data_IF_513932645034
#
_entry.id   IF_513932645034
#
_cell.length_a   1.000
_cell.length_b   1.000
_cell.length_c   1.000
_cell.angle_alpha   90.00
_cell.angle_beta   90.00
_cell.angle_gamma   90.00
#
_symmetry.space_group_name_H-M   'P 1'
#
loop_
_entity.id
_entity.type
_entity.pdbx_description
1 polymer ?
#
# COMPACT_ATOMS: atom_id res chain seq x y z
N UNK A 1 3.85 15.81 -25.73
CA UNK A 1 4.34 14.87 -26.71
C UNK A 1 5.65 14.01 -27.23
N UNK A 2 6.43 13.60 -26.83
CA UNK A 2 7.73 13.28 -26.87
C UNK A 2 6.98 11.77 -27.94
N UNK A 3 7.85 11.69 -29.36
CA UNK A 3 7.23 10.44 -30.21
C UNK A 3 8.08 9.10 -30.13
N UNK A 4 8.93 9.26 -28.79
CA UNK A 4 10.20 8.21 -28.42
C UNK A 4 10.18 8.03 -27.22
N UNK A 5 9.87 6.91 -26.65
CA UNK A 5 10.64 6.42 -25.57
C UNK A 5 11.39 7.05 -25.12
N UNK A 6 11.82 7.99 -23.86
CA UNK A 6 12.98 8.55 -23.50
C UNK A 6 13.86 7.95 -22.82
N UNK A 7 15.05 7.88 -23.36
CA UNK A 7 16.38 7.15 -22.91
C UNK A 7 16.13 7.05 -21.51
N UNK A 8 16.10 7.80 -20.92
CA UNK A 8 15.67 7.83 -19.30
C UNK A 8 14.47 7.35 -18.82
N UNK A 9 14.08 6.31 -19.07
CA UNK A 9 12.64 5.56 -18.88
C UNK A 9 12.97 4.51 -17.90
N UNK A 10 12.59 4.65 -16.55
CA UNK A 10 12.95 3.54 -15.68
C UNK A 10 11.69 3.02 -15.53
N UNK A 11 12.06 1.46 -15.93
CA UNK A 11 11.36 0.13 -16.08
C UNK A 11 11.31 0.13 -14.54
N UNK A 12 11.89 -0.37 -13.48
CA UNK A 12 11.64 -0.50 -11.92
C UNK A 12 12.11 0.55 -11.09
N UNK A 13 11.28 0.86 -10.20
CA UNK A 13 11.35 1.80 -9.54
C UNK A 13 11.47 1.58 -7.88
N UNK A 14 12.80 1.54 -7.23
CA UNK A 14 12.77 1.13 -5.95
C UNK A 14 12.64 2.09 -5.02
N UNK A 15 11.32 1.87 -4.20
CA UNK A 15 10.59 3.22 -3.44
C UNK A 15 10.15 1.96 -2.17
N UNK A 16 11.09 2.74 -0.97
CA UNK A 16 10.52 2.34 0.24
C UNK A 16 10.40 1.08 1.05
N UNK A 17 11.65 0.27 0.49
CA UNK A 17 12.22 -1.09 0.32
C UNK A 17 11.48 -1.82 -0.63
N UNK A 18 10.66 -1.66 -1.48
CA UNK A 18 9.84 -2.32 -2.55
C UNK A 18 10.05 -2.09 -3.59
N UNK A 19 9.73 -3.12 -4.57
CA UNK A 19 10.18 -2.92 -5.91
C UNK A 19 8.61 -2.30 -6.95
N UNK A 20 8.47 -1.05 -7.43
CA UNK A 20 7.34 -0.75 -8.13
C UNK A 20 7.80 -0.92 -9.57
N UNK A 21 6.73 -1.48 -9.82
CA UNK A 21 6.66 -1.29 -11.79
C UNK A 21 6.63 0.15 -12.20
N UNK A 22 7.58 1.00 -13.40
CA UNK A 22 7.08 1.86 -13.42
C UNK A 22 6.58 1.64 -14.78
N UNK A 23 5.76 1.20 -15.43
CA UNK A 23 4.85 0.87 -16.64
C UNK A 23 3.56 1.12 -16.10
N UNK A 24 3.21 1.07 -15.09
CA UNK A 24 2.09 1.15 -14.38
C UNK A 24 1.83 2.82 -14.08
N UNK A 25 0.52 3.15 -14.32
CA UNK A 25 0.21 4.94 -13.20
C UNK A 25 0.66 4.74 -12.23
N UNK A 26 1.10 6.03 -11.62
CA UNK A 26 1.64 6.05 -10.71
C UNK A 26 0.83 6.12 -9.29
N UNK A 27 -0.38 6.38 -9.64
CA UNK A 27 -1.46 5.97 -8.65
C UNK A 27 -1.76 4.85 -7.98
N UNK A 28 -1.41 3.60 -9.20
CA UNK A 28 -1.20 2.03 -8.88
C UNK A 28 -0.03 1.64 -8.57
N UNK A 29 0.77 2.17 -9.13
CA UNK A 29 2.37 1.81 -8.91
C UNK A 29 2.51 1.80 -7.53
N UNK A 30 2.31 3.05 -6.82
CA UNK A 30 2.20 3.37 -5.05
C UNK A 30 1.63 1.86 -4.34
N UNK A 31 0.81 1.37 -4.79
CA UNK A 31 -0.36 0.77 -3.54
C UNK A 31 0.52 -0.54 -4.04
N UNK A 32 1.31 -0.97 -4.24
CA UNK A 32 2.37 -1.78 -3.99
C UNK A 32 3.45 -2.07 -2.84
N UNK A 33 3.05 -0.63 -2.50
CA UNK A 33 3.92 -0.70 -1.03
C UNK A 33 3.06 -0.56 0.02
N UNK A 34 3.40 -1.53 0.89
CA UNK A 34 2.09 -1.68 2.10
C UNK A 34 2.33 -0.44 3.06
N UNK A 35 0.89 -0.03 2.97
CA UNK A 35 0.33 0.96 3.83
C UNK A 35 0.10 2.58 3.07
N UNK A 36 0.64 1.84 1.90
CA UNK A 36 -0.29 3.50 0.95
C UNK A 36 -1.44 2.16 0.04
N UNK A 37 -2.70 2.68 0.32
CA UNK A 37 -4.02 2.96 -0.61
C UNK A 37 -3.86 3.83 -1.65
N UNK A 38 -4.75 3.35 -2.63
CA UNK A 38 -5.58 4.00 -4.00
C UNK A 38 -5.83 5.58 -3.39
N UNK A 39 -6.46 5.86 -2.21
CA UNK A 39 -6.88 6.96 -1.96
C UNK A 39 -5.68 7.45 -1.31
N UNK A 40 -4.42 6.76 -0.72
CA UNK A 40 -3.79 7.85 -0.08
C UNK A 40 -2.92 7.90 -1.03
N UNK A 41 -2.23 7.13 -1.92
CA UNK A 41 -1.81 7.55 -3.61
C UNK A 41 -1.92 8.74 -4.05
N UNK A 42 -3.38 8.98 -4.18
CA UNK A 42 -4.16 9.46 -5.08
C UNK A 42 -4.01 11.06 -4.55
N UNK A 43 -4.08 11.16 -2.84
CA UNK A 43 -3.49 12.47 -2.16
C UNK A 43 -2.25 12.77 -2.11
N UNK A 44 -1.49 12.15 -2.09
CA UNK A 44 0.14 11.66 -2.02
C UNK A 44 0.66 12.51 -3.31
N UNK A 45 0.40 12.06 -5.07
CA UNK A 45 0.73 12.91 -5.85
C UNK A 45 -0.07 13.96 -5.83
N UNK A 46 -1.29 14.63 -5.61
CA UNK A 46 -1.86 16.03 -5.69
C UNK A 46 -1.12 16.58 -4.48
N UNK A 47 -0.56 16.61 -3.46
CA UNK A 47 -0.04 17.41 -2.53
C UNK A 47 1.32 17.44 -3.00
N UNK A 48 2.12 15.99 -3.65
CA UNK A 48 3.34 16.86 -4.47
C UNK A 48 3.31 17.45 -6.03
N UNK A 49 2.29 17.42 -6.03
CA UNK A 49 1.82 18.21 -7.87
C UNK A 49 2.80 17.49 -8.62
N UNK A 50 2.39 16.11 -8.70
CA UNK A 50 2.48 15.28 -9.53
C UNK A 50 1.04 15.25 -10.54
N UNK A 51 1.17 15.20 -11.55
CA UNK A 51 0.06 15.02 -12.80
C UNK A 51 -0.19 13.36 -12.37
N UNK A 52 -1.42 13.14 -12.33
CA UNK A 52 -2.15 11.69 -12.19
C UNK A 52 -1.93 11.44 -13.91
N UNK A 53 -2.81 11.99 -14.65
CA UNK A 53 -2.84 11.73 -16.01
C UNK A 53 -1.60 11.44 -16.77
N UNK A 54 -0.26 10.88 -16.30
CA UNK A 54 0.44 10.42 -16.60
C UNK A 54 0.58 8.99 -17.17
N UNK A 55 0.04 8.89 -17.94
CA UNK A 55 -0.12 6.89 -18.19
C UNK A 55 0.13 6.20 -19.41
N UNK A 56 1.16 5.34 -19.49
CA UNK A 56 1.22 4.27 -20.90
C UNK A 56 -0.01 3.92 -20.66
N UNK A 57 -0.86 3.99 -21.83
CA UNK A 57 -1.71 2.67 -21.97
C UNK A 57 -2.96 1.74 -21.51
N UNK A 58 -4.28 1.80 -21.94
CA UNK A 58 -4.77 0.65 -21.64
C UNK A 58 -5.42 0.04 -23.30
N UNK A 59 -6.02 -1.34 -23.20
CA UNK A 59 -5.75 -1.84 -24.93
C UNK A 59 -6.76 -1.44 -26.00
N UNK A 60 -6.34 -1.09 -27.08
CA UNK A 60 -7.59 -0.59 -27.91
C UNK A 60 -8.59 -1.56 -28.43
N UNK A 61 -9.75 -1.70 -28.94
CA UNK A 61 -10.77 -2.67 -29.88
C UNK A 61 -10.24 -2.51 -30.95
N UNK A 62 -10.57 -3.14 -31.37
CA UNK A 62 -10.03 -3.57 -32.85
C UNK A 62 -10.64 -3.09 -33.95
N UNK A 63 -11.10 -2.28 -33.84
CA UNK A 63 -11.92 -1.10 -35.32
C UNK A 63 -11.55 -0.31 -35.83
N UNK A 64 -10.76 1.01 -34.92
CA UNK A 64 -10.41 2.25 -35.26
C UNK A 64 -9.98 2.81 -34.74
N UNK A 65 -8.35 3.35 -34.80
CA UNK A 65 -7.56 4.85 -35.09
C UNK A 65 -8.51 5.94 -33.89
N UNK A 66 -7.62 6.05 -32.75
CA UNK A 66 -6.49 7.55 -32.91
C UNK A 66 -5.62 7.28 -31.58
N UNK A 67 -4.35 7.05 -31.84
CA UNK A 67 -3.28 6.97 -31.30
C UNK A 67 -3.03 7.86 -30.26
N UNK A 68 -3.87 8.42 -28.96
CA UNK A 68 -3.75 9.22 -28.12
C UNK A 68 -2.39 8.52 -27.42
N UNK A 69 -1.32 8.77 -27.55
CA UNK A 69 0.19 8.51 -26.80
C UNK A 69 0.42 9.48 -25.79
N UNK A 70 -0.44 9.92 -24.97
CA UNK A 70 -0.12 10.35 -23.97
C UNK A 70 1.22 9.42 -22.23
N UNK A 71 2.22 9.88 -22.99
CA UNK A 71 3.25 9.46 -22.64
C UNK A 71 3.51 9.38 -20.76
N UNK A 72 3.85 8.81 -20.01
CA UNK A 72 3.73 9.24 -18.68
C UNK A 72 3.26 7.92 -17.87
N UNK A 73 4.64 7.07 -18.01
CA UNK A 73 4.80 5.49 -16.79
C UNK A 73 5.23 6.76 -15.42
N UNK A 74 5.35 5.97 -13.95
CA UNK A 74 5.39 5.78 -13.12
C UNK A 74 7.26 6.27 -13.49
N UNK A 75 7.69 5.36 -14.73
CA UNK A 75 9.18 4.91 -15.04
C UNK A 75 9.54 6.35 -15.61
N UNK A 76 8.88 7.72 -15.80
CA UNK A 76 9.11 9.23 -16.15
C UNK A 76 9.23 10.33 -15.12
N UNK A 77 9.13 9.63 -13.95
CA UNK A 77 9.55 10.11 -12.73
C UNK A 77 10.93 10.81 -12.74
N UNK A 78 11.32 12.26 -12.60
CA UNK A 78 12.03 13.05 -12.55
C UNK A 78 12.85 12.37 -11.13
N UNK A 79 14.49 12.32 -10.54
CA UNK A 79 14.24 11.74 -8.84
C UNK A 79 13.81 12.68 -8.19
N UNK A 80 14.15 14.08 -8.53
CA UNK A 80 13.54 15.34 -7.46
C UNK A 80 11.84 14.79 -6.90
N UNK A 81 11.05 14.60 -8.14
CA UNK A 81 9.22 14.28 -8.03
C UNK A 81 9.63 13.13 -7.06
N UNK A 82 10.04 12.06 -7.25
CA UNK A 82 10.18 11.15 -6.67
C UNK A 82 10.60 11.09 -4.43
N UNK A 83 11.64 11.77 -4.55
CA UNK A 83 12.34 12.41 -3.31
C UNK A 83 11.08 13.21 -2.68
N UNK A 84 10.27 14.20 -3.29
CA UNK A 84 9.05 15.30 -2.96
C UNK A 84 8.00 13.82 -2.12
N UNK A 85 7.62 13.12 -3.20
CA UNK A 85 6.82 11.93 -2.95
C UNK A 85 6.87 10.98 -2.13
N UNK A 86 8.04 11.07 -1.40
CA UNK A 86 8.44 10.19 -0.79
C UNK A 86 8.57 10.97 0.99
N UNK A 87 8.57 12.24 1.06
CA UNK A 87 8.66 12.83 2.17
C UNK A 87 7.35 13.07 2.34
N UNK A 88 6.51 13.39 0.94
CA UNK A 88 4.83 13.34 1.53
C UNK A 88 4.37 11.85 1.82
N UNK A 89 4.89 10.94 1.42
CA UNK A 89 4.61 9.58 2.30
C UNK A 89 5.09 9.58 3.68
N UNK A 90 6.11 9.87 4.27
CA UNK A 90 6.85 9.77 5.35
C UNK A 90 6.46 10.84 6.34
N UNK A 91 5.98 12.25 5.93
CA UNK A 91 5.66 13.15 6.84
C UNK A 91 4.23 13.58 6.29
N UNK A 92 3.12 12.99 6.47
CA UNK A 92 1.82 13.50 5.66
C UNK A 92 1.58 14.36 6.32
N UNK A 93 1.65 14.81 7.78
CA UNK A 93 1.21 15.63 8.38
C UNK A 93 1.40 17.36 7.88
N UNK A 94 3.00 17.51 7.81
CA UNK A 94 3.62 18.95 7.64
C UNK A 94 2.70 19.02 5.92
N UNK A 95 2.56 17.90 5.29
CA UNK A 95 1.76 18.46 3.77
C UNK A 95 0.17 18.83 3.83
N UNK A 96 -0.36 18.96 5.24
CA UNK A 96 -1.41 19.34 5.39
C UNK A 96 -2.76 18.13 5.17
N UNK A 97 -2.29 17.10 5.38
CA UNK A 97 -3.22 15.43 5.15
C UNK A 97 -3.92 15.89 6.56
N UNK A 98 -4.93 15.58 6.78
CA UNK A 98 -6.05 15.45 8.34
C UNK A 98 -5.60 14.16 8.76
N UNK A 99 -5.48 14.18 9.85
CA UNK A 99 -5.18 13.08 11.41
C UNK A 99 -6.07 12.21 11.12
N UNK A 100 -7.41 12.44 10.58
CA UNK A 100 -8.38 11.02 10.61
C UNK A 100 -8.30 10.42 9.15
N UNK A 101 -7.01 10.46 8.36
CA UNK A 101 -7.01 10.23 7.41
C UNK A 101 -5.76 8.64 7.06
N UNK A 102 -5.07 9.37 8.12
CA UNK A 102 -3.86 8.22 8.57
C UNK A 102 -4.22 7.06 9.13
N UNK A 103 -3.10 5.92 8.91
CA UNK A 103 -3.48 4.92 8.92
C UNK A 103 -3.35 4.63 10.66
N UNK A 104 -2.63 5.11 10.84
CA UNK A 104 -2.09 4.37 12.71
C UNK A 104 -2.76 6.03 13.33
N UNK A 105 -3.89 5.81 14.24
CA UNK A 105 -4.03 7.09 14.97
C UNK A 105 -4.02 6.19 16.12
N UNK A 106 -3.37 7.62 17.08
CA UNK A 106 -3.33 7.90 18.43
C UNK A 106 -2.72 6.41 18.77
N UNK A 107 -1.64 6.09 18.43
CA UNK A 107 -0.80 4.60 18.85
C UNK A 107 -0.89 4.58 20.68
N UNK A 108 -0.42 3.51 20.97
CA UNK A 108 -1.14 3.28 22.50
C UNK A 108 0.11 3.57 23.04
N UNK A 109 1.34 3.45 22.50
CA UNK A 109 2.89 3.48 23.12
C UNK A 109 3.04 5.01 23.25
N UNK A 110 3.13 5.89 22.23
CA UNK A 110 3.75 6.96 22.03
C UNK A 110 2.13 7.96 21.84
N UNK A 111 1.12 7.90 21.98
CA UNK A 111 -0.09 8.67 21.59
C UNK A 111 -0.01 9.44 20.26
N UNK A 112 0.83 9.27 19.59
CA UNK A 112 1.02 9.73 18.02
C UNK A 112 0.45 9.43 17.04
N UNK A 113 -0.29 10.41 16.00
CA UNK A 113 -0.68 9.72 14.88
C UNK A 113 0.53 10.09 13.69
N UNK A 114 0.36 8.59 13.35
CA UNK A 114 1.51 8.45 11.98
C UNK A 114 0.85 7.83 10.75
N UNK A 115 1.23 8.01 9.73
CA UNK A 115 1.06 7.54 8.67
C UNK A 115 2.67 5.98 8.72
N UNK A 116 2.63 4.61 8.74
CA UNK A 116 3.37 3.57 8.95
C UNK A 116 3.16 2.25 7.66
N UNK A 117 4.21 2.80 6.75
CA UNK A 117 4.53 2.51 5.30
C UNK A 117 5.85 1.50 5.79
N UNK A 118 5.84 0.44 4.58
CA UNK A 118 6.52 -0.81 4.01
C UNK A 118 6.73 -1.86 5.42
N UNK A 119 8.41 -1.93 5.97
CA UNK A 119 7.92 -2.98 7.16
C UNK A 119 7.82 -2.59 8.61
N UNK A 120 7.73 -1.29 8.52
CA UNK A 120 7.13 -0.52 9.74
C UNK A 120 5.92 -1.02 10.08
N UNK A 121 4.90 -1.28 9.13
CA UNK A 121 3.53 -1.47 9.52
C UNK A 121 3.45 -3.06 9.81
N UNK A 122 4.12 -4.05 8.92
CA UNK A 122 4.00 -5.41 9.54
C UNK A 122 4.73 -5.29 10.91
N UNK A 123 5.94 -4.70 11.36
CA UNK A 123 6.32 -4.95 12.54
C UNK A 123 5.52 -4.10 13.74
N UNK A 124 4.74 -2.83 13.43
CA UNK A 124 3.62 -2.25 14.19
C UNK A 124 2.54 -3.09 14.51
N UNK A 125 2.01 -4.28 13.30
CA UNK A 125 0.80 -5.12 13.28
C UNK A 125 1.52 -6.33 14.21
N UNK A 126 2.63 -7.27 14.47
CA UNK A 126 3.10 -8.28 15.24
C UNK A 126 3.25 -7.48 16.72
N UNK A 127 3.93 -6.19 16.58
CA UNK A 127 3.81 -5.75 18.28
C UNK A 127 2.72 -5.83 18.38
N UNK A 128 1.29 -5.51 18.08
CA UNK A 128 -0.01 -5.64 18.85
C UNK A 128 -0.73 -6.59 18.97
N UNK A 129 -0.38 -7.37 18.22
CA UNK A 129 -0.91 -9.02 18.10
C UNK A 129 0.26 -9.54 19.72
N UNK A 130 1.25 -9.62 19.26
CA UNK A 130 1.86 -10.34 20.78
C UNK A 130 1.33 -9.63 21.87
N UNK A 131 1.23 -8.50 21.76
CA UNK A 131 0.48 -7.65 23.02
C UNK A 131 -0.80 -8.15 23.48
N UNK A 132 -1.31 -8.33 22.46
CA UNK A 132 -3.12 -9.35 23.11
C UNK A 132 -2.80 -10.43 22.84
N UNK A 133 -1.90 -11.25 22.75
CA UNK A 133 -1.05 -12.99 23.26
C UNK A 133 -0.77 -12.50 24.90
N UNK A 134 0.29 -12.12 24.71
CA UNK A 134 0.30 -11.79 26.27
C UNK A 134 -0.46 -11.21 27.64
N UNK A 135 -1.56 -10.22 26.64
CA UNK A 135 -2.67 -9.88 28.24
C UNK A 135 -3.84 -11.41 28.09
N UNK A 136 -3.66 -12.60 27.50
CA UNK A 136 -4.78 -13.45 27.26
C UNK A 136 -5.80 -13.03 26.68
N UNK A 137 -6.13 -11.75 26.02
CA UNK A 137 -7.48 -11.53 25.43
C UNK A 137 -7.97 -12.31 24.35
N UNK A 138 -9.31 -12.46 24.31
CA UNK A 138 -9.82 -13.24 23.21
C UNK A 138 -9.47 -13.02 22.48
N UNK A 139 -9.09 -12.12 21.47
CA UNK A 139 -8.43 -11.38 20.04
C UNK A 139 -7.01 -12.45 20.10
N UNK A 140 -5.94 -11.92 21.15
CA UNK A 140 -5.20 -12.58 21.11
C UNK A 140 -4.63 -13.82 21.10
N UNK A 141 -5.62 -14.74 21.68
CA UNK A 141 -5.70 -16.16 21.60
C UNK A 141 -6.59 -16.74 20.58
N UNK A 142 -7.31 -16.14 19.54
CA UNK A 142 -7.52 -16.39 18.38
C UNK A 142 -7.08 -16.32 17.49
N UNK A 143 -5.96 -15.26 17.09
CA UNK A 143 -4.86 -15.23 17.12
C UNK A 143 -3.64 -16.43 16.64
N UNK A 144 -3.76 -16.59 18.40
CA UNK A 144 -2.66 -17.51 18.60
C UNK A 144 -2.77 -19.04 18.27
N UNK A 145 -3.81 -19.46 18.27
CA UNK A 145 -4.64 -20.65 17.81
C UNK A 145 -4.78 -20.69 16.09
N UNK A 146 -5.20 -19.45 15.21
CA UNK A 146 -4.87 -19.08 13.53
C UNK A 146 -7.10 -19.51 13.47
N UNK A 147 -7.38 -18.78 14.45
CA UNK A 147 -8.91 -18.83 14.57
C UNK A 147 -9.16 -17.61 13.74
N UNK A 148 -10.31 -17.39 13.19
CA UNK A 148 -11.16 -16.12 11.99
C UNK A 148 -11.40 -15.49 14.11
N UNK A 149 -11.11 -14.26 13.63
CA UNK A 149 -11.13 -13.31 14.94
C UNK A 149 -12.22 -12.05 15.17
N UNK A 150 -13.41 -11.75 14.04
CA UNK A 150 -14.16 -10.97 14.25
C UNK A 150 -15.71 -11.82 14.01
N UNK A 151 -15.35 -12.83 15.40
CA UNK A 151 -17.11 -13.44 15.78
C UNK A 151 -17.76 -14.28 14.67
N UNK A 152 -16.52 -14.70 13.74
CA UNK A 152 -17.26 -16.03 12.60
C UNK A 152 -17.63 -17.11 13.44
N UNK A 153 -18.53 -18.07 12.72
CA UNK A 153 -18.76 -19.12 13.77
C UNK A 153 -17.44 -20.07 13.19
N UNK A 154 -16.69 -20.82 13.97
CA UNK A 154 -15.46 -21.56 14.02
C UNK A 154 -16.17 -23.08 13.10
N UNK A 155 -17.14 -23.14 13.13
CA UNK A 155 -17.79 -24.69 13.03
C UNK A 155 -17.67 -25.03 11.07
N UNK A 156 -18.53 -23.90 10.48
CA UNK A 156 -18.41 -23.47 8.83
C UNK A 156 -17.49 -23.27 8.28
N UNK A 157 -17.07 -21.68 8.89
CA UNK A 157 -16.15 -20.54 8.38
C UNK A 157 -14.30 -20.90 8.33
N UNK A 158 -13.61 -20.47 7.23
CA UNK A 158 -12.54 -20.80 7.22
C UNK A 158 -11.83 -22.41 6.83
N UNK A 159 -12.82 -23.03 6.24
CA UNK A 159 -12.45 -24.19 5.51
C UNK A 159 -11.79 -23.71 3.93
N UNK A 160 -10.51 -24.21 3.27
CA UNK A 160 -10.19 -23.76 1.84
C UNK A 160 -8.85 -25.13 2.00
N UNK A 161 -9.39 -26.40 1.55
CA UNK A 161 -8.87 -27.49 1.36
C UNK A 161 -9.37 -28.68 2.21
N UNK A 162 -8.58 -29.71 2.23
CA UNK A 162 -9.27 -31.11 2.82
C UNK A 162 -8.97 -31.39 3.64
N UNK A 163 -8.64 -31.07 4.86
CA UNK A 163 -8.36 -31.20 6.93
C UNK A 163 -8.20 -29.68 7.10
N UNK A 164 -9.04 -30.03 8.49
CA UNK A 164 -9.00 -28.93 9.36
C UNK A 164 -7.83 -29.44 10.23
N UNK A 165 -6.95 -29.11 10.23
CA UNK A 165 -5.85 -29.57 11.97
C UNK A 165 -6.72 -29.55 13.24
N UNK A 166 -7.03 -30.83 14.26
CA UNK A 166 -7.94 -30.74 15.34
C UNK A 166 -6.58 -30.34 16.20
N UNK A 167 -6.69 -29.14 16.76
CA UNK A 167 -5.71 -29.24 18.14
C UNK A 167 -6.21 -30.37 19.26
N UNK A 168 -6.15 -30.91 19.29
CA UNK A 168 -6.56 -32.03 20.94
C UNK A 168 -5.47 -31.60 21.75
N UNK A 169 -5.76 -31.38 22.90
CA UNK A 169 -4.98 -32.16 24.02
C UNK A 169 -4.53 -32.87 24.47
N UNK A 170 -3.83 -33.42 24.54
CA UNK A 170 -3.32 -34.92 25.38
C UNK A 170 -3.58 -34.24 26.53
#
# INVERSE_FOLDING_TARGET
MSLIAGEDFQHILRLLNTNVDGKQKIMFALTSIKGVGRRFSNIACKKADIDMNKRQEPPPPPSRRQISVMVGGAGELTPEELERLMTVVANPRQFKVPDWFLNRKKDYKDGRFSQVVSNALDMKLRDDLERLKKIRNHRGLRHYWGLRVRGQHTKTTGRRGKTVGVSKKR
#
